data_IF_577285276046
#
_entry.id   IF_577285276046
#
_cell.length_a   1.000
_cell.length_b   1.000
_cell.length_c   1.000
_cell.angle_alpha   90.00
_cell.angle_beta   90.00
_cell.angle_gamma   90.00
#
_symmetry.space_group_name_H-M   'P 1'
#
loop_
_entity.id
_entity.type
_entity.pdbx_description
1 polymer ?
#
# COMPACT_ATOMS: atom_id res chain seq x y z
N UNK A 1 19.93 0.38 -33.73
CA UNK A 1 20.66 -1.08 -33.74
C UNK A 1 22.03 -0.70 -32.31
N UNK A 2 22.11 -0.98 -31.34
CA UNK A 2 23.32 -1.19 -30.44
C UNK A 2 23.88 -2.33 -30.54
N UNK A 3 24.84 -2.90 -31.48
CA UNK A 3 25.30 -4.36 -30.77
C UNK A 3 26.19 -3.85 -29.04
N UNK A 4 26.01 -4.36 -28.40
CA UNK A 4 26.76 -4.66 -26.77
C UNK A 4 28.02 -5.68 -27.54
N UNK A 5 29.09 -4.42 -27.67
CA UNK A 5 30.24 -4.76 -27.73
C UNK A 5 31.48 -5.09 -26.24
N UNK A 6 31.68 -6.73 -26.44
CA UNK A 6 32.39 -6.88 -25.37
C UNK A 6 33.80 -6.33 -25.07
N UNK A 7 34.28 -5.40 -23.48
CA UNK A 7 35.26 -4.72 -23.24
C UNK A 7 36.73 -4.74 -24.09
N UNK A 8 36.52 -6.72 -24.17
CA UNK A 8 38.10 -7.64 -24.99
C UNK A 8 37.90 -6.82 -26.46
N UNK A 9 36.75 -6.73 -26.94
CA UNK A 9 36.79 -6.47 -28.57
C UNK A 9 38.09 -5.15 -28.51
N UNK A 10 37.91 -4.11 -27.92
CA UNK A 10 38.28 -2.97 -27.84
C UNK A 10 39.67 -3.17 -27.97
N UNK A 11 40.84 -4.31 -26.84
CA UNK A 11 41.85 -4.32 -27.55
C UNK A 11 42.72 -5.55 -28.38
N UNK A 12 41.57 -5.96 -29.44
CA UNK A 12 42.06 -6.66 -30.39
C UNK A 12 41.92 -5.71 -31.68
N UNK A 13 43.81 -6.08 -31.91
CA UNK A 13 43.95 -5.12 -33.02
C UNK A 13 43.05 -5.75 -34.50
N UNK A 14 42.48 -6.75 -34.74
CA UNK A 14 41.66 -7.47 -35.99
C UNK A 14 40.00 -6.62 -35.77
N UNK A 15 39.90 -6.86 -34.91
CA UNK A 15 38.23 -5.91 -34.20
C UNK A 15 39.09 -4.27 -34.65
N UNK A 16 39.63 -3.53 -33.90
CA UNK A 16 40.54 -2.01 -34.15
C UNK A 16 40.42 -1.97 -35.58
N UNK A 17 41.18 -2.48 -36.46
CA UNK A 17 41.21 -2.74 -37.81
C UNK A 17 39.88 -2.62 -38.72
N UNK A 18 38.86 -2.97 -38.18
CA UNK A 18 37.40 -3.33 -38.48
C UNK A 18 37.46 -4.31 -39.53
N UNK A 19 38.12 -5.54 -39.43
CA UNK A 19 38.27 -6.60 -40.27
C UNK A 19 37.82 -7.80 -39.04
N UNK A 20 36.79 -7.53 -38.38
CA UNK A 20 36.75 -8.52 -37.20
C UNK A 20 34.97 -8.86 -37.57
N UNK A 21 35.01 -9.99 -38.04
CA UNK A 21 33.60 -11.01 -38.71
C UNK A 21 32.87 -10.79 -37.46
N UNK A 22 33.06 -10.80 -36.38
CA UNK A 22 32.35 -11.17 -35.38
C UNK A 22 31.76 -12.17 -34.81
N UNK A 23 31.55 -12.77 -33.62
CA UNK A 23 30.83 -14.13 -33.50
C UNK A 23 29.37 -13.23 -33.03
N UNK A 24 28.79 -13.29 -33.78
CA UNK A 24 27.12 -12.42 -34.00
C UNK A 24 26.34 -13.36 -33.43
N UNK A 25 26.47 -12.99 -32.35
CA UNK A 25 25.32 -14.40 -31.59
C UNK A 25 23.60 -13.70 -32.12
N UNK A 26 23.28 -13.99 -33.11
CA UNK A 26 21.79 -13.58 -33.27
C UNK A 26 21.18 -14.19 -31.86
N UNK A 27 20.57 -13.40 -30.89
CA UNK A 27 19.42 -14.07 -30.08
C UNK A 27 18.17 -13.87 -30.65
N UNK A 28 17.37 -15.06 -31.34
CA UNK A 28 16.34 -15.18 -31.89
C UNK A 28 15.14 -15.19 -30.62
N UNK A 29 14.48 -14.08 -30.08
CA UNK A 29 13.20 -14.62 -29.46
C UNK A 29 13.50 -16.07 -28.90
N UNK A 30 13.65 -16.03 -27.74
CA UNK A 30 13.29 -17.04 -26.79
C UNK A 30 12.83 -18.56 -26.75
N UNK A 31 13.78 -19.14 -27.87
CA UNK A 31 13.46 -20.77 -27.16
C UNK A 31 13.36 -21.09 -25.65
N UNK A 32 12.45 -21.32 -24.54
CA UNK A 32 12.06 -21.46 -23.63
C UNK A 32 12.93 -22.71 -22.96
N UNK A 33 14.07 -22.28 -22.42
CA UNK A 33 15.04 -22.78 -21.80
C UNK A 33 14.41 -23.18 -20.61
N UNK A 34 14.25 -24.46 -20.04
CA UNK A 34 13.93 -24.96 -18.81
C UNK A 34 13.99 -24.35 -17.56
N UNK A 35 13.63 -23.39 -17.06
CA UNK A 35 14.10 -22.44 -16.05
C UNK A 35 13.84 -24.00 -15.05
N UNK A 36 15.10 -24.41 -14.81
CA UNK A 36 15.02 -25.06 -13.45
C UNK A 36 14.95 -23.91 -12.47
N UNK A 37 14.04 -23.55 -12.12
CA UNK A 37 13.44 -22.83 -10.99
C UNK A 37 13.65 -23.84 -9.58
N UNK A 38 14.68 -23.57 -9.13
CA UNK A 38 14.99 -24.31 -7.63
C UNK A 38 13.86 -23.96 -7.07
N UNK A 39 12.77 -24.62 -6.59
CA UNK A 39 11.95 -24.40 -5.77
C UNK A 39 12.16 -23.81 -4.62
N UNK A 40 11.79 -22.28 -4.55
CA UNK A 40 11.88 -21.70 -3.61
C UNK A 40 10.67 -22.16 -2.28
N UNK A 41 11.35 -22.81 -1.11
CA UNK A 41 10.78 -23.19 -0.40
C UNK A 41 9.45 -21.99 0.21
N UNK A 42 8.67 -22.26 0.35
CA UNK A 42 7.43 -21.66 0.07
C UNK A 42 8.18 -20.47 1.68
N UNK A 43 7.87 -19.27 1.53
CA UNK A 43 8.14 -17.96 2.23
C UNK A 43 7.66 -17.99 3.64
N UNK A 44 7.37 -18.12 4.76
CA UNK A 44 6.46 -18.02 5.57
C UNK A 44 5.87 -16.56 5.29
N UNK A 45 4.95 -16.18 5.70
CA UNK A 45 4.28 -14.73 5.28
C UNK A 45 4.90 -13.90 7.02
N UNK A 46 4.75 -14.87 7.43
CA UNK A 46 5.18 -13.92 9.47
C UNK A 46 6.55 -12.78 9.36
N UNK A 47 7.17 -13.48 8.19
CA UNK A 47 8.32 -12.88 7.89
C UNK A 47 8.33 -11.27 6.82
N UNK A 48 7.27 -11.01 6.15
CA UNK A 48 6.63 -10.16 5.70
C UNK A 48 6.33 -8.63 6.76
N UNK A 49 5.82 -9.07 7.80
CA UNK A 49 5.16 -7.86 8.89
C UNK A 49 6.12 -7.87 9.76
N UNK A 50 6.37 -7.27 10.11
CA UNK A 50 7.38 -6.63 11.45
C UNK A 50 6.80 -7.09 12.61
N UNK A 51 5.59 -7.19 12.77
CA UNK A 51 4.51 -7.40 13.91
C UNK A 51 4.34 -8.60 13.83
N UNK A 52 4.46 -9.28 12.98
CA UNK A 52 3.90 -10.95 13.15
C UNK A 52 5.76 -11.30 13.44
N UNK A 53 6.45 -11.06 12.86
CA UNK A 53 7.99 -11.47 13.12
C UNK A 53 8.68 -11.65 14.33
N UNK A 54 7.86 -10.42 15.66
CA UNK A 54 8.58 -10.27 16.47
C UNK A 54 10.02 -9.40 16.74
N UNK A 55 10.82 -9.14 15.99
CA UNK A 55 11.99 -8.81 15.53
C UNK A 55 11.65 -6.97 15.89
N UNK A 56 12.56 -7.19 17.24
CA UNK A 56 13.06 -5.85 17.34
C UNK A 56 13.66 -4.90 16.11
N UNK A 57 12.81 -3.72 15.10
CA UNK A 57 13.55 -3.68 14.24
C UNK A 57 14.39 -1.99 14.94
N UNK A 58 16.02 -2.17 14.43
CA UNK A 58 16.75 -0.93 14.79
C UNK A 58 16.16 0.41 14.78
N UNK A 59 16.34 1.69 14.99
CA UNK A 59 15.83 2.89 14.91
C UNK A 59 16.49 2.92 13.02
N UNK A 60 15.89 4.19 12.52
CA UNK A 60 16.08 4.46 11.64
C UNK A 60 17.59 5.46 11.23
N UNK A 61 18.36 5.17 10.60
CA UNK A 61 19.48 5.73 10.58
C UNK A 61 19.53 7.60 10.62
N UNK A 62 20.46 8.27 10.51
CA UNK A 62 20.47 9.59 11.24
C UNK A 62 20.08 10.79 9.89
N UNK A 63 20.55 9.91 8.79
CA UNK A 63 20.30 10.69 7.42
C UNK A 63 18.68 10.72 6.97
N UNK A 64 17.79 9.86 8.17
CA UNK A 64 16.32 9.94 7.34
C UNK A 64 15.81 11.14 8.57
N UNK A 65 16.85 11.69 9.56
CA UNK A 65 15.81 12.92 10.46
C UNK A 65 16.38 13.54 9.78
N UNK A 66 17.64 14.23 8.95
CA UNK A 66 18.02 14.97 8.03
C UNK A 66 17.24 15.21 7.00
N UNK A 67 16.64 13.95 6.71
CA UNK A 67 15.74 14.23 5.07
C UNK A 67 14.37 14.97 6.25
N UNK A 68 14.06 14.40 6.69
CA UNK A 68 12.36 14.77 7.21
C UNK A 68 12.70 16.43 7.93
N UNK A 69 13.84 16.77 8.35
CA UNK A 69 14.22 18.05 8.60
C UNK A 69 13.96 18.89 7.37
N UNK A 70 15.07 18.92 6.25
CA UNK A 70 14.98 19.76 4.91
C UNK A 70 13.72 19.40 4.28
N UNK A 71 12.60 18.26 4.81
CA UNK A 71 11.25 18.42 4.01
C UNK A 71 10.66 19.28 4.72
N UNK A 72 10.58 20.13 6.35
CA UNK A 72 10.28 20.53 6.81
C UNK A 72 10.39 22.35 7.43
N UNK A 73 11.55 22.17 6.82
CA UNK A 73 12.16 23.35 6.94
C UNK A 73 11.43 24.29 7.07
N UNK A 74 10.72 25.86 7.81
CA UNK A 74 10.21 27.38 7.05
C UNK A 74 8.40 26.81 6.90
N UNK A 75 7.79 25.21 6.59
CA UNK A 75 6.60 24.83 6.69
C UNK A 75 5.54 24.09 8.03
N UNK A 76 6.62 24.15 9.37
CA UNK A 76 6.13 23.41 10.52
C UNK A 76 4.90 24.29 10.92
N UNK A 77 4.78 25.50 10.74
CA UNK A 77 3.04 26.00 10.85
C UNK A 77 1.94 25.72 10.66
N UNK A 78 2.71 25.55 8.84
CA UNK A 78 1.30 25.57 7.80
C UNK A 78 1.24 23.68 7.95
N UNK A 79 2.22 22.56 8.25
CA UNK A 79 2.04 21.18 8.01
C UNK A 79 1.08 21.23 9.45
N UNK A 80 1.43 21.74 10.37
CA UNK A 80 0.68 21.36 11.95
C UNK A 80 -0.79 21.89 11.65
N UNK A 81 -1.07 23.03 10.96
CA UNK A 81 -2.92 23.21 10.29
C UNK A 81 -2.76 21.98 9.24
N UNK A 82 -2.24 21.76 8.62
CA UNK A 82 -3.01 20.94 7.31
C UNK A 82 -2.91 19.49 8.42
N UNK A 83 -2.25 19.16 8.87
CA UNK A 83 -2.57 17.64 10.02
C UNK A 83 -3.98 17.93 10.92
N UNK A 84 -4.03 19.22 11.79
CA UNK A 84 -5.74 19.58 12.76
C UNK A 84 -6.64 19.61 11.35
N UNK A 85 -6.20 19.99 10.55
CA UNK A 85 -7.93 19.96 9.53
C UNK A 85 -7.87 18.51 8.79
N UNK A 86 -6.77 17.84 8.59
CA UNK A 86 -6.96 16.63 8.47
C UNK A 86 -7.54 15.64 9.09
N UNK A 87 -7.27 15.07 10.67
CA UNK A 87 -7.56 15.02 11.71
C UNK A 87 -9.15 15.10 11.69
N UNK A 88 -9.54 16.21 11.69
CA UNK A 88 -10.74 16.53 11.53
C UNK A 88 -12.24 15.95 10.54
N UNK A 89 -11.19 15.89 9.46
CA UNK A 89 -11.89 15.24 8.08
C UNK A 89 -12.07 14.03 7.96
N UNK A 90 -10.79 13.35 8.75
CA UNK A 90 -10.85 11.61 8.94
C UNK A 90 -11.72 11.23 10.06
N UNK A 91 -12.08 12.14 10.83
CA UNK A 91 -13.08 12.05 12.36
C UNK A 91 -14.71 11.70 11.63
N UNK A 92 -14.54 12.87 10.92
CA UNK A 92 -15.87 12.72 10.09
C UNK A 92 -16.47 11.83 8.82
N UNK A 93 -15.57 11.28 8.46
CA UNK A 93 -15.38 10.30 7.48
C UNK A 93 -15.52 9.39 8.08
N UNK A 94 -14.99 9.05 8.91
CA UNK A 94 -15.01 7.43 9.30
C UNK A 94 -16.17 7.40 10.85
N UNK A 95 -16.56 8.67 11.08
CA UNK A 95 -17.87 8.18 11.25
C UNK A 95 -19.19 8.03 10.19
N UNK A 96 -19.12 8.71 9.43
CA UNK A 96 -19.56 8.84 7.53
C UNK A 96 -19.85 7.24 7.56
N UNK A 97 -18.50 6.37 7.50
CA UNK A 97 -18.23 5.29 7.07
C UNK A 97 -19.14 3.83 8.34
N UNK A 98 -19.00 4.42 9.53
CA UNK A 98 -19.31 3.49 10.26
C UNK A 98 -20.27 3.09 10.39
N UNK A 99 -21.03 4.49 10.06
CA UNK A 99 -22.42 4.73 10.31
C UNK A 99 -23.21 3.66 8.86
N UNK A 100 -22.82 4.34 7.81
CA UNK A 100 -23.11 3.68 6.40
C UNK A 100 -22.53 2.13 5.90
N UNK A 101 -21.65 2.12 6.69
CA UNK A 101 -21.18 0.62 6.42
C UNK A 101 -22.00 -0.66 5.93
N UNK A 102 -23.11 -0.56 6.82
CA UNK A 102 -23.89 -1.46 6.14
C UNK A 102 -24.94 -1.40 5.15
N UNK A 103 -25.14 -0.09 4.31
CA UNK A 103 -25.65 0.39 2.82
C UNK A 103 -24.63 0.58 1.74
N UNK A 104 -23.22 0.55 2.38
CA UNK A 104 -22.05 0.75 1.32
C UNK A 104 -21.93 -0.86 1.23
N UNK A 105 -21.80 -1.58 1.83
CA UNK A 105 -21.64 -2.91 1.45
C UNK A 105 -23.04 -3.57 0.37
N UNK A 106 -24.19 -3.01 1.14
CA UNK A 106 -25.60 -2.97 0.37
C UNK A 106 -25.82 -2.89 -0.88
N UNK A 107 -25.00 -1.14 -1.39
CA UNK A 107 -25.15 -0.61 -2.43
C UNK A 107 -23.77 -1.27 -4.05
N UNK A 108 -22.79 -1.70 -3.21
CA UNK A 108 -22.18 -2.02 -4.56
C UNK A 108 -22.64 -3.54 -4.56
N UNK A 109 -23.40 -4.13 -3.80
CA UNK A 109 -23.77 -5.65 -4.24
C UNK A 109 -25.14 -5.20 -4.97
N UNK A 110 -25.48 -4.36 -5.11
CA UNK A 110 -27.29 -4.19 -5.92
C UNK A 110 -26.47 -3.55 -7.29
N UNK A 111 -25.73 -2.43 -7.21
CA UNK A 111 -24.94 -2.68 -9.16
C UNK A 111 -24.27 -3.63 -8.98
N UNK A 112 -23.84 -4.43 -8.73
CA UNK A 112 -23.18 -5.81 -9.42
C UNK A 112 -24.12 -6.37 -9.73
N UNK A 113 -25.29 -7.00 -8.92
CA UNK A 113 -26.19 -7.80 -9.47
C UNK A 113 -27.27 -7.08 -10.57
N UNK A 114 -26.87 -5.43 -10.89
CA UNK A 114 -27.92 -5.13 -11.87
C UNK A 114 -26.65 -4.82 -13.29
N UNK A 115 -25.63 -5.50 -12.88
CA UNK A 115 -24.78 -5.79 -13.77
C UNK A 115 -24.93 -7.20 -14.72
N UNK A 116 -25.94 -8.09 -13.99
CA UNK A 116 -26.10 -9.11 -14.90
C UNK A 116 -25.37 -10.50 -14.79
N UNK A 117 -24.33 -10.02 -13.61
CA UNK A 117 -24.15 -11.03 -13.13
C UNK A 117 -24.57 -11.85 -12.04
N UNK A 118 -25.46 -12.89 -12.19
CA UNK A 118 -26.16 -13.70 -11.21
C UNK A 118 -25.23 -14.09 -10.35
N UNK A 119 -24.69 -13.63 -9.53
CA UNK A 119 -24.65 -13.91 -7.92
C UNK A 119 -25.62 -14.49 -7.16
N UNK A 120 -25.37 -15.91 -7.14
CA UNK A 120 -26.13 -16.59 -6.04
C UNK A 120 -25.76 -16.07 -4.81
N UNK A 121 -27.07 -14.84 -4.36
CA UNK A 121 -27.23 -14.15 -3.03
C UNK A 121 -28.06 -15.51 -2.15
N UNK A 122 -27.73 -16.41 -1.87
CA UNK A 122 -27.77 -17.91 -1.38
C UNK A 122 -27.35 -17.39 0.13
N UNK A 123 -28.41 -17.21 1.36
CA UNK A 123 -28.29 -17.26 2.76
C UNK A 123 -27.64 -16.91 3.40
N UNK A 124 -27.02 -15.38 3.50
CA UNK A 124 -26.36 -14.40 4.40
C UNK A 124 -27.06 -13.56 4.80
N UNK A 125 -27.94 -12.90 6.17
CA UNK A 125 -28.04 -11.87 6.48
C UNK A 125 -26.77 -10.42 6.69
N UNK A 126 -27.62 -9.28 6.12
CA UNK A 126 -26.53 -8.81 5.81
C UNK A 126 -25.42 -8.00 7.09
N UNK A 127 -26.87 -8.48 8.87
CA UNK A 127 -26.11 -8.37 9.86
C UNK A 127 -25.05 -9.67 10.57
N UNK A 128 -24.52 -10.46 9.82
CA UNK A 128 -23.97 -11.76 9.67
C UNK A 128 -22.71 -11.61 8.92
N UNK A 129 -23.00 -10.86 7.61
CA UNK A 129 -21.43 -10.26 7.15
C UNK A 129 -20.85 -9.12 8.06
N UNK A 130 -21.65 -8.32 8.89
CA UNK A 130 -20.35 -7.93 9.86
C UNK A 130 -20.28 -8.12 10.98
N UNK A 131 -20.79 -9.65 11.01
CA UNK A 131 -20.40 -10.34 12.87
C UNK A 131 -19.58 -10.93 12.83
N UNK A 132 -19.15 -11.59 11.59
CA UNK A 132 -17.69 -12.51 11.61
C UNK A 132 -16.84 -11.79 10.69
N UNK A 133 -15.72 -10.90 10.48
CA UNK A 133 -14.92 -10.07 9.36
C UNK A 133 -14.09 -11.30 9.15
N UNK A 134 -13.71 -12.69 10.05
CA UNK A 134 -12.87 -13.70 9.82
C UNK A 134 -13.22 -14.65 9.56
N UNK A 135 -14.49 -15.11 9.10
CA UNK A 135 -15.14 -16.44 8.69
C UNK A 135 -15.07 -16.81 7.01
N UNK A 136 -14.66 -15.48 6.24
CA UNK A 136 -15.09 -15.89 5.03
C UNK A 136 -13.46 -15.04 4.54
N UNK A 137 -12.49 -16.10 3.84
CA UNK A 137 -11.64 -15.35 3.03
C UNK A 137 -11.52 -14.47 2.13
N UNK A 138 -12.16 -13.22 2.39
CA UNK A 138 -12.73 -12.27 1.48
C UNK A 138 -12.02 -11.36 1.95
N UNK A 139 -11.37 -10.26 1.22
CA UNK A 139 -10.60 -9.16 0.75
C UNK A 139 -10.99 -8.13 1.66
N UNK A 140 -10.86 -7.32 2.62
CA UNK A 140 -11.03 -6.17 3.61
C UNK A 140 -10.56 -5.16 2.83
N UNK A 141 -10.89 -3.83 2.56
CA UNK A 141 -10.80 -2.29 2.07
C UNK A 141 -10.79 -1.46 2.75
N UNK A 142 -10.24 -0.17 2.88
CA UNK A 142 -10.51 0.92 3.42
C UNK A 142 -11.07 1.57 2.58
N UNK A 143 -12.38 2.18 2.41
CA UNK A 143 -13.17 3.20 1.33
C UNK A 143 -12.60 4.32 1.58
N UNK A 144 -12.15 5.16 2.52
CA UNK A 144 -11.42 6.32 2.65
C UNK A 144 -10.53 6.57 2.02
N UNK A 145 -9.73 6.68 1.01
CA UNK A 145 -8.82 6.92 0.38
C UNK A 145 -7.98 7.87 0.20
N UNK A 146 -8.50 8.89 0.50
CA UNK A 146 -7.61 10.50 -0.27
C UNK A 146 -7.15 11.04 1.29
N UNK A 147 -7.96 11.03 2.07
CA UNK A 147 -7.26 11.83 3.86
C UNK A 147 -6.69 11.05 4.11
N UNK A 148 -6.97 9.25 4.23
CA UNK A 148 -6.20 8.35 5.12
C UNK A 148 -4.54 8.02 4.41
N UNK A 149 -4.58 8.40 2.71
CA UNK A 149 -3.26 8.69 2.24
C UNK A 149 -2.50 9.86 2.69
N UNK A 150 -2.82 10.89 2.38
CA UNK A 150 -2.70 12.22 3.20
C UNK A 150 -2.31 11.99 4.04
N UNK A 151 -2.71 11.47 5.39
CA UNK A 151 -2.77 11.00 6.80
C UNK A 151 -1.30 10.19 7.20
N UNK A 152 -1.37 9.31 6.29
CA UNK A 152 0.00 8.09 6.08
C UNK A 152 1.39 8.85 5.81
N UNK A 153 0.68 10.00 4.62
CA UNK A 153 2.20 10.40 4.28
C UNK A 153 2.75 11.66 5.04
N UNK A 154 1.98 12.50 6.57
CA UNK A 154 2.04 13.22 7.42
C UNK A 154 2.16 12.72 8.63
N UNK A 155 1.90 11.47 8.85
CA UNK A 155 1.99 10.92 10.21
C UNK A 155 3.40 10.83 10.98
N UNK A 156 4.95 10.25 10.07
CA UNK A 156 5.94 10.45 10.60
C UNK A 156 6.31 11.88 10.86
N UNK A 157 5.55 12.99 11.02
CA UNK A 157 6.22 13.96 11.87
C UNK A 157 4.88 14.62 12.90
N UNK A 158 3.99 13.99 13.35
CA UNK A 158 3.43 13.69 14.59
C UNK A 158 3.50 12.60 15.93
N UNK A 159 2.90 13.24 16.56
CA UNK A 159 3.64 12.49 18.03
C UNK A 159 1.99 13.18 18.99
N UNK A 160 1.51 12.08 19.47
CA UNK A 160 0.76 12.24 20.22
C UNK A 160 0.92 13.03 21.86
N UNK A 161 0.66 13.94 22.11
CA UNK A 161 0.83 14.69 23.65
C UNK A 161 -0.25 14.00 24.93
N UNK A 162 -0.43 13.50 24.40
CA UNK A 162 -1.26 12.61 25.92
C UNK A 162 -1.36 10.80 25.28
N UNK A 163 -0.79 9.84 26.20
CA UNK A 163 -0.65 8.72 25.79
C UNK A 163 -2.34 8.73 25.28
N UNK A 164 -3.11 7.03 24.39
CA UNK A 164 -4.25 6.83 24.04
C UNK A 164 -5.30 7.76 23.39
N UNK A 165 -4.70 8.96 23.59
CA UNK A 165 -5.60 10.49 23.21
C UNK A 165 -5.31 10.50 21.29
N UNK A 166 -6.50 10.67 20.95
CA UNK A 166 -6.28 10.93 19.71
C UNK A 166 -6.28 12.29 19.12
N UNK A 167 -6.67 13.15 20.13
CA UNK A 167 -6.85 15.03 19.88
C UNK A 167 -5.35 15.07 20.85
N UNK A 168 -4.88 16.39 20.27
CA UNK A 168 -3.42 16.94 20.76
C UNK A 168 -2.36 16.63 20.28
N UNK A 169 -1.94 16.47 18.83
CA UNK A 169 -1.05 15.83 18.17
C UNK A 169 -0.45 17.11 18.08
N UNK A 170 1.29 16.73 18.16
CA UNK A 170 1.96 18.31 17.87
C UNK A 170 3.20 17.52 16.94
N UNK A 171 3.85 18.39 15.93
CA UNK A 171 4.56 18.40 14.96
C UNK A 171 5.85 17.81 15.76
N UNK A 172 6.78 16.92 15.79
CA UNK A 172 7.69 16.34 15.80
C UNK A 172 8.43 15.57 14.46
N UNK A 173 9.79 15.75 14.89
CA UNK A 173 10.65 14.47 14.11
C UNK A 173 11.12 13.72 14.14
N UNK A 174 11.68 13.12 15.88
CA UNK A 174 11.79 12.52 16.48
C UNK A 174 10.78 11.47 17.45
N UNK A 175 11.20 10.10 17.89
CA UNK A 175 10.13 9.57 18.82
C UNK A 175 10.68 9.89 20.40
N UNK A 176 10.19 9.47 21.55
CA UNK A 176 10.10 9.76 22.73
C UNK A 176 11.22 9.26 23.21
N UNK A 177 12.22 8.78 22.61
CA UNK A 177 13.31 8.30 23.10
C UNK A 177 14.42 8.51 21.92
N UNK A 178 14.27 10.09 20.97
CA UNK A 178 14.90 10.75 20.37
C UNK A 178 15.27 9.80 19.15
N UNK A 179 14.66 8.69 18.47
CA UNK A 179 15.13 7.86 17.08
C UNK A 179 14.05 8.32 16.41
N UNK A 180 14.59 7.88 14.85
CA UNK A 180 14.12 8.10 13.57
C UNK A 180 12.94 7.06 13.34
N UNK A 181 11.79 7.12 13.54
CA UNK A 181 10.70 5.97 12.73
C UNK A 181 9.73 6.40 11.72
N UNK A 182 9.59 5.50 11.38
CA UNK A 182 7.96 5.95 9.99
C UNK A 182 7.32 4.77 10.66
N UNK A 183 5.95 5.25 10.97
CA UNK A 183 5.12 4.08 11.67
C UNK A 183 4.53 3.35 10.49
N UNK A 184 4.66 1.83 10.63
CA UNK A 184 4.50 1.34 10.06
C UNK A 184 5.45 0.84 9.10
N UNK A 185 6.40 1.54 8.46
CA UNK A 185 7.18 1.08 6.89
C UNK A 185 8.98 0.81 7.47
N UNK A 186 8.66 0.21 7.97
CA UNK A 186 10.05 -0.74 8.43
C UNK A 186 10.76 -1.30 6.96
N UNK A 187 11.90 -0.70 7.17
CA UNK A 187 12.78 -1.78 5.99
C UNK A 187 13.13 -2.90 5.92
N UNK A 188 12.76 -3.04 4.62
CA UNK A 188 12.59 -4.89 4.48
C UNK A 188 11.35 -5.86 4.89
N UNK A 189 10.41 -5.15 5.40
CA UNK A 189 9.45 -5.10 5.39
C UNK A 189 8.25 -5.07 4.98
N UNK A 190 6.56 -5.24 4.57
CA UNK A 190 5.46 -4.91 4.39
C UNK A 190 5.32 -3.22 5.10
N UNK A 191 4.45 -2.71 4.50
CA UNK A 191 3.77 -1.51 5.10
C UNK A 191 2.65 -1.73 6.28
N UNK A 192 2.99 -1.84 7.21
CA UNK A 192 1.56 -1.94 8.04
C UNK A 192 0.77 -0.57 8.44
N UNK A 193 -0.41 -0.88 8.89
CA UNK A 193 -1.49 -0.05 9.34
C UNK A 193 -2.10 -0.74 10.54
N UNK A 194 -1.68 -0.46 11.70
CA UNK A 194 -2.01 -0.61 12.82
C UNK A 194 -2.61 0.24 13.46
N UNK A 195 -3.58 -0.03 15.17
CA UNK A 195 -4.16 0.98 15.77
C UNK A 195 -3.02 1.46 16.48
N UNK A 196 -1.96 1.43 16.97
CA UNK A 196 -1.25 1.86 17.44
C UNK A 196 0.01 3.12 16.66
N UNK A 197 0.07 1.77 15.47
CA UNK A 197 0.83 3.23 14.67
C UNK A 197 0.00 4.24 14.20
N UNK A 198 -1.82 4.14 13.49
CA UNK A 198 -2.56 4.62 13.03
C UNK A 198 -3.73 4.87 13.71
N UNK A 199 -3.94 5.38 14.64
CA UNK A 199 -5.16 5.02 15.62
C UNK A 199 -6.14 5.72 14.95
N UNK A 200 -5.77 7.07 14.19
CA UNK A 200 -7.11 7.93 13.45
C UNK A 200 -7.91 7.20 12.66
N UNK A 201 -6.79 6.38 11.48
CA UNK A 201 -7.69 5.33 10.69
C UNK A 201 -8.59 4.90 11.24
N UNK A 202 -9.44 4.32 12.64
CA UNK A 202 -9.85 3.63 13.19
C UNK A 202 -10.67 2.21 12.44
N UNK A 203 -9.04 1.51 11.73
CA UNK A 203 -9.49 0.07 10.59
C UNK A 203 -10.72 -0.50 10.95
N UNK A 204 -10.18 -0.91 12.50
CA UNK A 204 -11.78 -1.98 12.99
C UNK A 204 -13.28 -1.56 12.76
N UNK A 205 -13.38 -0.24 12.02
CA UNK A 205 -14.67 0.19 11.99
C UNK A 205 -15.14 0.61 10.86
N UNK A 206 -13.46 1.09 10.18
CA UNK A 206 -13.89 1.42 8.66
C UNK A 206 -13.59 0.94 7.30
N UNK A 207 -12.93 -0.57 8.13
CA UNK A 207 -12.80 -1.84 7.04
C UNK A 207 -14.24 -2.09 6.69
N UNK A 208 -14.32 -2.28 5.55
CA UNK A 208 -15.35 -2.84 4.61
C UNK A 208 -14.99 -4.60 3.79
N UNK A 209 -15.58 -5.17 3.98
CA UNK A 209 -15.82 -6.60 3.22
C UNK A 209 -15.97 -6.32 1.80
N UNK A 210 -14.96 -6.46 0.82
CA UNK A 210 -14.87 -6.59 -0.38
C UNK A 210 -16.26 -7.74 -0.68
N UNK A 211 -17.13 -7.33 -1.98
CA UNK A 211 -17.97 -8.42 -2.38
C UNK A 211 -17.09 -9.52 -2.86
N UNK A 212 -18.00 -10.66 -2.73
CA UNK A 212 -17.69 -12.09 -3.46
C UNK A 212 -17.31 -11.99 -4.93
N UNK A 213 -15.96 -12.42 -5.18
CA UNK A 213 -15.52 -12.55 -6.26
C UNK A 213 -15.41 -14.71 -6.72
N UNK A 214 -16.01 -14.32 -7.93
CA UNK A 214 -15.94 -15.70 -8.91
C UNK A 214 -14.76 -15.73 -9.39
N UNK A 215 -13.84 -17.61 -9.50
CA UNK A 215 -13.14 -17.01 -10.79
C UNK A 215 -13.15 -16.70 -12.13
N UNK A 216 -12.59 -15.68 -12.57
CA UNK A 216 -11.99 -15.31 -14.03
C UNK A 216 -12.49 -13.84 -13.48
N UNK A 217 -13.39 -13.04 -12.17
CA UNK A 217 -13.38 -11.75 -11.90
C UNK A 217 -12.02 -10.82 -11.85
N UNK A 218 -11.78 -10.09 -12.95
CA UNK A 218 -10.35 -8.90 -12.75
C UNK A 218 -11.21 -7.87 -11.44
N UNK A 219 -10.42 -7.72 -10.49
CA UNK A 219 -10.95 -6.42 -9.43
C UNK A 219 -10.61 -5.31 -9.91
N UNK A 220 -10.62 -5.42 -11.17
CA UNK A 220 -10.45 -3.85 -11.98
C UNK A 220 -12.03 -3.72 -12.10
N UNK A 221 -13.09 -2.51 -11.90
CA UNK A 221 -14.41 -2.25 -12.43
C UNK A 221 -14.11 -1.88 -13.58
N UNK A 222 -14.90 -2.15 -14.39
CA UNK A 222 -14.84 -1.43 -15.90
C UNK A 222 -15.47 -0.34 -15.31
N UNK A 223 -14.94 1.14 -15.13
CA UNK A 223 -15.65 2.60 -15.27
C UNK A 223 -15.31 2.47 -16.49
N UNK A 224 -16.34 2.22 -17.43
CA UNK A 224 -16.92 3.03 -18.49
C UNK A 224 -17.47 3.75 -18.73
N UNK A 225 -16.90 5.17 -18.76
CA UNK A 225 -17.19 6.57 -19.09
C UNK A 225 -18.38 6.69 -20.17
N UNK A 226 -19.45 6.89 -19.61
CA UNK A 226 -20.33 7.73 -20.33
C UNK A 226 -20.37 8.81 -20.22
N UNK A 227 -19.77 10.19 -20.55
CA UNK A 227 -19.75 10.94 -20.24
C UNK A 227 -20.51 11.65 -21.54
N UNK A 228 -21.80 12.27 -21.16
CA UNK A 228 -22.64 12.68 -22.83
C UNK A 228 -22.06 13.51 -22.59
N UNK A 229 -21.42 13.96 -24.33
CA UNK A 229 -21.41 14.85 -25.11
C UNK A 229 -22.54 15.96 -25.59
N UNK A 230 -22.52 16.98 -24.24
CA UNK A 230 -23.32 18.15 -24.98
C UNK A 230 -22.50 18.66 -26.28
#
# INVERSE_FOLDING_TARGET
MNRAVSSKCFQCPTFRAGRCSGTAKRLLATDAAPLTRKDKKEGDISSVFSTFSGRKIPPLPERFRELKRNLTTGFEEQIQKSWDELVEVLKVRTEEVASKRESVCLWYLTNYLATGHMLKVADYSPAELFRHPHRQRTLVVHPILQPSTAYWMLRPFFKPTRKSSLDGWKFSLDDDEGNVYLHGANPGTAQEHTLDHHPHLMLHETMIPYPTVDPGDTGTSPMTRSIPRS
#
